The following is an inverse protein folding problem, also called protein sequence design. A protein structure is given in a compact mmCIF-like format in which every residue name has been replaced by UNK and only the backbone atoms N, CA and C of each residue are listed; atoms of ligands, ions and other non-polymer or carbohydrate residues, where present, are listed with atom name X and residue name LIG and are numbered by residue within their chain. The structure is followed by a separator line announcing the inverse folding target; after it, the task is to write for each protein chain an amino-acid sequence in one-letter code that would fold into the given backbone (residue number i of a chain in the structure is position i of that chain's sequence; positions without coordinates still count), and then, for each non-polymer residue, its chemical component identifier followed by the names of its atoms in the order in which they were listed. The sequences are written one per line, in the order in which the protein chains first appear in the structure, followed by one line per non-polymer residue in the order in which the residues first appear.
data_IF_086629274602
#
_entry.id   IF_086629274602
#
_cell.length_a   1.000
_cell.length_b   1.000
_cell.length_c   1.000
_cell.angle_alpha   90.00
_cell.angle_beta   90.00
_cell.angle_gamma   90.00
#
_symmetry.space_group_name_H-M   'P 1'
#
loop_
_entity.id
_entity.type
_entity.pdbx_description
1 polymer ?
#
# COMPACT_ATOMS: atom_id res chain seq x y z
N UNK A 1 57.19 -1.31 -14.54
CA UNK A 1 57.42 -1.61 -13.32
C UNK A 1 56.98 -0.47 -12.65
N UNK A 2 55.79 -0.70 -12.26
CA UNK A 2 55.30 0.49 -11.18
C UNK A 2 54.17 -0.62 -10.27
N UNK A 3 54.23 -0.79 -8.93
CA UNK A 3 52.88 -1.77 -8.62
C UNK A 3 51.99 -0.60 -8.02
N UNK A 4 50.95 -0.39 -8.40
CA UNK A 4 49.80 0.14 -7.28
C UNK A 4 48.54 -0.63 -6.71
N UNK A 5 48.93 -1.23 -5.64
CA UNK A 5 47.79 -1.57 -4.79
C UNK A 5 46.36 -1.76 -4.86
N UNK A 6 46.26 -2.71 -4.53
CA UNK A 6 45.04 -3.64 -4.19
C UNK A 6 44.58 -2.85 -3.24
N UNK A 7 43.65 -1.97 -3.11
CA UNK A 7 42.91 -1.93 -2.10
C UNK A 7 41.87 -3.02 -1.65
N UNK A 8 42.49 -3.18 -0.68
CA UNK A 8 41.64 -4.82 0.32
C UNK A 8 40.51 -3.98 0.88
N UNK A 9 39.09 -3.84 0.37
CA UNK A 9 38.37 -3.62 0.75
C UNK A 9 37.84 -4.61 1.96
N UNK A 10 38.25 -3.83 3.05
CA UNK A 10 37.89 -4.82 4.86
C UNK A 10 36.07 -5.08 4.72
N UNK A 11 35.61 -6.23 4.82
CA UNK A 11 34.46 -6.40 4.77
C UNK A 11 33.88 -5.43 6.15
N UNK A 12 32.78 -4.82 5.79
CA UNK A 12 32.35 -3.69 6.89
C UNK A 12 30.95 -4.79 7.39
N UNK A 13 31.87 -5.52 8.66
CA UNK A 13 30.76 -6.38 9.42
C UNK A 13 29.38 -5.67 9.57
N UNK A 14 28.86 -5.71 8.95
CA UNK A 14 27.51 -4.78 9.28
C UNK A 14 27.06 -5.46 10.74
N UNK A 15 26.47 -4.15 11.12
CA UNK A 15 25.57 -4.61 12.92
C UNK A 15 24.37 -5.37 12.75
N UNK A 16 24.75 -6.74 13.47
CA UNK A 16 23.94 -7.53 13.12
C UNK A 16 22.43 -7.52 12.75
N UNK A 17 22.05 -6.97 11.80
CA UNK A 17 20.63 -7.02 11.77
C UNK A 17 20.31 -8.56 12.45
N UNK A 18 18.58 -8.53 12.98
CA UNK A 18 18.58 -9.53 13.77
C UNK A 18 17.87 -10.33 12.58
N UNK A 19 18.86 -11.92 12.48
CA UNK A 19 17.91 -12.80 11.72
C UNK A 19 16.85 -12.87 12.09
N UNK A 20 15.92 -12.81 11.80
CA UNK A 20 14.73 -13.19 11.97
C UNK A 20 14.29 -14.33 11.72
N UNK A 21 14.13 -15.24 12.57
CA UNK A 21 14.12 -17.21 12.34
C UNK A 21 13.47 -17.55 11.30
N UNK A 22 14.25 -17.84 10.32
CA UNK A 22 13.80 -18.63 9.25
C UNK A 22 12.52 -19.50 9.45
N UNK A 23 11.11 -19.31 8.82
CA UNK A 23 10.22 -19.81 8.95
C UNK A 23 8.67 -18.95 9.50
N UNK A 24 8.85 -18.06 10.09
CA UNK A 24 7.58 -17.07 10.11
C UNK A 24 8.03 -15.69 9.56
N UNK A 25 7.18 -15.23 8.53
CA UNK A 25 6.86 -14.42 8.18
C UNK A 25 6.48 -12.93 9.36
N UNK A 26 6.77 -12.26 9.26
CA UNK A 26 6.07 -11.38 10.54
C UNK A 26 4.93 -10.83 10.23
N UNK A 27 3.53 -10.75 11.27
CA UNK A 27 2.23 -11.06 10.92
C UNK A 27 2.00 -9.88 9.94
N UNK A 28 2.55 -8.87 10.17
CA UNK A 28 2.68 -7.52 8.93
C UNK A 28 2.84 -7.97 7.78
N UNK A 29 3.75 -9.03 7.37
CA UNK A 29 3.82 -9.44 6.19
C UNK A 29 2.82 -10.34 5.52
N UNK A 30 2.34 -11.08 6.65
CA UNK A 30 1.32 -11.92 5.98
C UNK A 30 0.15 -11.27 5.62
N UNK A 31 -0.07 -9.93 6.91
CA UNK A 31 -1.64 -8.69 6.62
C UNK A 31 -1.48 -8.54 5.43
N UNK A 32 -0.30 -7.81 5.30
CA UNK A 32 -0.39 -7.27 3.75
C UNK A 32 -0.31 -8.15 2.41
N UNK A 33 0.36 -9.40 2.33
CA UNK A 33 0.13 -9.95 1.19
C UNK A 33 -1.00 -10.34 1.15
N UNK A 34 -1.82 -11.09 2.59
CA UNK A 34 -3.22 -10.85 2.03
C UNK A 34 -4.41 -9.72 1.75
N UNK A 35 -3.96 -8.69 2.01
CA UNK A 35 -4.35 -7.87 1.68
C UNK A 35 -4.32 -7.68 -0.13
N UNK A 36 -3.60 -7.50 -0.76
CA UNK A 36 -3.09 -7.60 -1.93
C UNK A 36 -3.88 -8.86 -2.85
N UNK A 37 -4.12 -9.74 -1.82
CA UNK A 37 -4.86 -10.62 -2.70
C UNK A 37 -6.51 -10.48 -2.13
N UNK A 38 -7.02 -9.57 -1.50
CA UNK A 38 -8.21 -9.50 -1.50
C UNK A 38 -8.55 -8.18 -2.22
N UNK A 39 -7.49 -7.14 -2.62
CA UNK A 39 -7.44 -6.39 -3.17
C UNK A 39 -7.48 -6.87 -5.09
N UNK A 40 -6.98 -7.78 -5.49
CA UNK A 40 -7.24 -8.07 -6.40
C UNK A 40 -8.46 -9.56 -6.81
N UNK A 41 -9.00 -10.43 -5.59
CA UNK A 41 -9.92 -10.78 -5.52
C UNK A 41 -11.24 -9.45 -5.72
N UNK A 42 -11.54 -8.47 -5.45
CA UNK A 42 -12.60 -7.47 -5.57
C UNK A 42 -12.23 -6.62 -7.26
N UNK A 43 -11.01 -6.36 -7.85
CA UNK A 43 -10.54 -5.96 -8.92
C UNK A 43 -11.07 -6.78 -9.85
N UNK A 44 -11.19 -7.99 -10.10
CA UNK A 44 -11.44 -8.84 -10.82
C UNK A 44 -13.35 -9.10 -11.18
N UNK A 45 -13.75 -9.10 -10.72
CA UNK A 45 -14.95 -9.53 -10.87
C UNK A 45 -15.85 -8.00 -12.05
N UNK A 46 -15.08 -7.27 -10.89
CA UNK A 46 -15.32 -5.33 -11.21
C UNK A 46 -14.88 -5.28 -12.86
N UNK A 47 -13.41 -5.22 -13.03
CA UNK A 47 -13.15 -5.09 -14.45
C UNK A 47 -13.79 -6.04 -15.02
N UNK A 48 -14.11 -7.32 -15.28
CA UNK A 48 -14.95 -8.52 -15.96
C UNK A 48 -16.35 -7.91 -16.37
N UNK A 49 -17.25 -7.74 -14.98
CA UNK A 49 -18.46 -7.22 -15.30
C UNK A 49 -18.76 -5.92 -16.17
N UNK A 50 -17.90 -5.16 -15.86
CA UNK A 50 -18.50 -4.06 -16.47
C UNK A 50 -17.80 -3.77 -17.91
N UNK A 51 -16.28 -3.93 -17.78
CA UNK A 51 -15.83 -4.66 -19.05
C UNK A 51 -16.59 -5.19 -20.61
N UNK A 52 -17.25 -6.41 -19.65
CA UNK A 52 -18.13 -7.13 -21.25
C UNK A 52 -19.47 -6.33 -21.23
N UNK A 53 -19.72 -5.61 -20.39
CA UNK A 53 -21.21 -4.99 -20.62
C UNK A 53 -20.47 -3.47 -21.16
N UNK A 54 -19.56 -2.99 -21.41
CA UNK A 54 -18.73 -2.03 -22.16
C UNK A 54 -18.65 -2.76 -23.69
N UNK A 55 -18.08 -3.89 -23.60
CA UNK A 55 -17.88 -4.89 -24.79
C UNK A 55 -19.29 -4.85 -25.37
N UNK A 56 -19.94 -5.68 -24.70
CA UNK A 56 -21.45 -6.11 -25.83
C UNK A 56 -22.13 -4.12 -26.23
N UNK A 57 -22.26 -3.31 -25.38
CA UNK A 57 -22.58 -2.12 -25.73
C UNK A 57 -22.33 -1.37 -27.31
N UNK A 58 -20.56 -1.50 -27.23
CA UNK A 58 -19.68 -1.19 -28.00
C UNK A 58 -19.72 -2.33 -29.70
N UNK A 59 -19.73 -3.57 -29.16
CA UNK A 59 -20.29 -4.73 -30.08
C UNK A 59 -21.29 -5.05 -30.84
N UNK A 60 -22.70 -5.11 -30.19
CA UNK A 60 -23.77 -4.75 -30.49
C UNK A 60 -24.79 -3.80 -30.82
N UNK A 61 -23.88 -2.90 -30.38
CA UNK A 61 -24.89 -1.33 -30.26
C UNK A 61 -26.06 -1.19 -30.10
N UNK A 62 -25.96 -1.98 -28.73
CA UNK A 62 -27.35 -1.67 -27.83
C UNK A 62 -27.43 -0.10 -27.87
N UNK A 63 -28.73 0.17 -27.77
CA UNK A 63 -29.15 1.43 -27.69
C UNK A 63 -28.82 1.80 -25.75
N UNK A 64 -27.76 2.08 -25.56
CA UNK A 64 -27.70 2.51 -24.30
C UNK A 64 -26.93 3.74 -24.30
N UNK A 65 -27.19 4.90 -23.16
CA UNK A 65 -26.67 6.07 -22.98
C UNK A 65 -25.56 6.62 -23.02
N UNK A 66 -24.77 7.13 -24.00
CA UNK A 66 -23.44 7.08 -24.27
C UNK A 66 -23.14 7.72 -22.73
N UNK A 67 -23.31 8.32 -21.81
CA UNK A 67 -22.81 8.37 -20.54
C UNK A 67 -23.03 6.96 -20.10
N UNK A 68 -24.38 6.10 -19.69
CA UNK A 68 -23.63 4.66 -19.63
C UNK A 68 -22.90 3.93 -19.93
N UNK A 69 -22.18 4.48 -20.74
CA UNK A 69 -21.44 3.26 -21.87
C UNK A 69 -20.20 4.20 -21.15
N UNK A 70 -19.52 4.84 -21.18
CA UNK A 70 -18.69 5.86 -20.54
C UNK A 70 -18.45 5.44 -19.32
N UNK A 71 -19.22 5.31 -18.21
CA UNK A 71 -19.17 5.00 -17.05
C UNK A 71 -18.58 3.34 -16.65
N UNK A 72 -19.60 2.73 -17.47
CA UNK A 72 -18.85 1.64 -17.21
C UNK A 72 -17.13 0.96 -18.09
N UNK A 73 -17.49 1.46 -19.00
CA UNK A 73 -15.94 1.99 -19.73
C UNK A 73 -15.01 2.27 -18.67
N UNK A 74 -15.30 3.57 -17.76
CA UNK A 74 -14.20 4.57 -17.22
C UNK A 74 -13.95 3.17 -15.59
N UNK A 75 -15.11 2.75 -15.65
CA UNK A 75 -14.99 1.74 -13.76
C UNK A 75 -14.40 0.49 -14.41
N UNK A 76 -14.40 -0.26 -15.31
CA UNK A 76 -13.61 -1.10 -15.78
C UNK A 76 -12.24 -1.28 -15.87
N UNK A 77 -11.81 0.34 -16.49
CA UNK A 77 -10.86 0.57 -16.81
C UNK A 77 -9.51 0.90 -15.88
N UNK A 78 -10.33 1.90 -14.71
CA UNK A 78 -9.88 1.96 -13.03
C UNK A 78 -9.50 0.51 -12.27
N UNK A 79 -10.39 -0.14 -12.51
CA UNK A 79 -10.24 -1.65 -11.94
C UNK A 79 -9.42 -2.65 -12.51
N UNK A 80 -9.07 -2.32 -14.06
CA UNK A 80 -8.22 -3.38 -14.94
C UNK A 80 -6.94 -2.86 -14.37
N UNK A 81 -6.84 -1.53 -13.77
CA UNK A 81 -5.60 -0.86 -13.53
C UNK A 81 -4.97 -1.10 -12.12
N UNK A 82 -5.77 -1.21 -11.51
CA UNK A 82 -5.68 -1.55 -10.07
C UNK A 82 -5.39 -2.86 -9.93
N UNK A 83 -5.45 -4.05 -10.96
CA UNK A 83 -5.61 -5.21 -11.34
C UNK A 83 -4.42 -5.57 -11.65
N UNK A 84 -3.54 -4.71 -12.55
CA UNK A 84 -2.63 -4.63 -13.06
C UNK A 84 -1.15 -4.36 -12.31
N UNK A 85 -1.79 -3.28 -12.03
CA UNK A 85 -0.45 -3.25 -10.67
C UNK A 85 -0.66 -4.11 -9.41
N UNK A 86 -1.60 -4.69 -8.83
CA UNK A 86 -1.19 -5.73 -8.14
C UNK A 86 -0.32 -6.50 -8.62
N UNK A 87 -0.67 -7.43 -10.34
CA UNK A 87 0.08 -8.06 -10.26
C UNK A 87 1.13 -8.23 -10.46
N UNK A 88 2.12 -7.13 -11.01
CA UNK A 88 2.94 -6.29 -11.13
C UNK A 88 3.42 -6.45 -9.95
N UNK A 89 2.89 -6.06 -8.40
CA UNK A 89 3.73 -6.31 -7.49
C UNK A 89 4.18 -7.19 -7.18
N UNK A 90 2.80 -8.35 -6.97
CA UNK A 90 3.14 -9.51 -6.67
C UNK A 90 4.16 -10.37 -7.43
N UNK A 91 4.36 -10.03 -9.11
CA UNK A 91 5.74 -11.04 -9.74
C UNK A 91 6.69 -10.46 -9.42
N UNK A 92 6.53 -8.97 -8.77
CA UNK A 92 8.11 -8.18 -8.28
C UNK A 92 8.83 -8.31 -7.32
N UNK A 93 9.92 -9.01 -6.44
CA UNK A 93 10.13 -8.07 -5.74
C UNK A 93 10.53 -6.72 -5.48
N UNK A 94 9.61 -6.07 -4.56
CA UNK A 94 10.07 -4.60 -4.82
C UNK A 94 10.51 -4.25 -3.63
N UNK A 95 11.36 -3.17 -3.76
CA UNK A 95 12.22 -2.37 -2.73
C UNK A 95 11.48 -1.75 -1.96
N UNK A 96 11.15 -0.94 -0.79
CA UNK A 96 10.59 -0.61 0.03
C UNK A 96 10.20 0.99 -0.42
N UNK A 97 10.73 1.54 -1.16
CA UNK A 97 10.21 3.15 -2.10
C UNK A 97 9.46 2.54 -3.28
N UNK A 98 10.01 1.43 -4.05
CA UNK A 98 8.97 0.90 -4.98
C UNK A 98 7.41 0.98 -4.36
N UNK A 99 7.50 0.08 -3.55
CA UNK A 99 5.71 -0.73 -2.80
C UNK A 99 5.31 0.64 -2.24
N UNK A 100 6.01 1.77 -1.59
CA UNK A 100 5.17 2.63 -1.70
C UNK A 100 4.78 3.42 -3.25
N UNK A 101 5.13 3.68 -3.86
CA UNK A 101 4.93 4.21 -5.06
C UNK A 101 3.63 3.43 -5.84
N UNK A 102 3.97 2.06 -5.69
CA UNK A 102 2.84 1.28 -5.86
C UNK A 102 1.55 1.38 -4.78
N UNK A 103 1.18 1.03 -3.95
CA UNK A 103 0.77 1.29 -3.10
C UNK A 103 -0.05 2.68 -3.13
N UNK A 104 0.69 3.81 -3.42
CA UNK A 104 0.50 5.46 -3.42
C UNK A 104 -0.59 5.31 -5.11
N UNK A 105 -0.07 4.32 -6.00
CA UNK A 105 -0.69 4.56 -7.25
C UNK A 105 -1.86 3.74 -7.32
N UNK A 106 -2.10 2.43 -6.90
CA UNK A 106 -3.21 1.76 -6.37
C UNK A 106 -4.29 2.51 -5.24
N UNK A 107 -3.91 3.05 -4.63
CA UNK A 107 -4.54 4.19 -3.57
C UNK A 107 -5.69 5.45 -4.46
N UNK A 108 -4.28 5.99 -5.03
CA UNK A 108 -4.71 7.31 -6.02
C UNK A 108 -6.03 6.66 -7.05
N UNK A 109 -5.68 5.39 -7.56
CA UNK A 109 -6.82 5.01 -8.58
C UNK A 109 -8.03 4.69 -7.69
N UNK A 110 -7.75 4.25 -6.34
CA UNK A 110 -8.97 3.84 -5.79
C UNK A 110 -9.67 4.82 -5.33
N UNK A 111 -9.18 6.25 -4.96
CA UNK A 111 -9.87 6.99 -4.64
C UNK A 111 -10.44 7.88 -5.73
N UNK A 112 -9.78 7.88 -6.88
CA UNK A 112 -10.26 8.46 -7.91
C UNK A 112 -11.80 8.04 -8.25
N UNK A 113 -11.13 6.07 -8.23
CA UNK A 113 -12.63 5.77 -8.64
C UNK A 113 -13.81 5.85 -7.69
N UNK A 114 -13.29 6.26 -6.42
CA UNK A 114 -14.39 6.77 -5.67
C UNK A 114 -15.20 8.11 -5.97
N UNK A 115 -14.52 9.05 -6.41
CA UNK A 115 -14.65 10.51 -6.39
C UNK A 115 -15.87 9.90 -7.83
N UNK A 116 -15.38 9.48 -9.13
CA UNK A 116 -16.35 9.10 -10.09
C UNK A 116 -17.42 8.64 -9.79
N UNK A 117 -17.77 7.54 -8.94
CA UNK A 117 -19.02 7.18 -8.39
C UNK A 117 -19.88 8.38 -7.24
N UNK A 118 -19.11 8.83 -6.27
CA UNK A 118 -19.55 9.66 -5.82
C UNK A 118 -19.95 10.88 -6.51
N UNK A 119 -19.55 11.37 -7.39
CA UNK A 119 -20.18 12.41 -8.76
C UNK A 119 -21.45 12.06 -9.26
N UNK A 120 -21.05 10.31 -9.97
CA UNK A 120 -22.12 10.15 -10.54
C UNK A 120 -23.28 10.18 -9.74
N UNK A 121 -23.22 9.54 -8.50
CA UNK A 121 -24.46 9.74 -7.62
C UNK A 121 -24.89 11.35 -7.12
N UNK A 122 -23.95 11.92 -7.15
CA UNK A 122 -24.70 13.47 -7.06
C UNK A 122 -25.48 14.37 -8.27
N UNK A 123 -24.46 14.14 -9.06
CA UNK A 123 -24.26 14.94 -10.47
C UNK A 123 -24.84 13.75 -12.03
N UNK A 124 -25.20 12.69 -11.71
CA UNK A 124 -25.68 12.24 -13.10
C UNK A 124 -26.90 12.67 -13.48
N UNK A 125 -26.61 12.24 -15.22
CA UNK A 125 -27.85 12.43 -15.52
C UNK A 125 -29.05 11.65 -15.63
N UNK A 126 -28.75 10.42 -15.09
CA UNK A 126 -30.02 9.77 -14.59
C UNK A 126 -31.17 10.58 -13.60
N UNK A 127 -30.61 11.92 -13.18
CA UNK A 127 -31.75 12.44 -12.50
C UNK A 127 -32.94 13.41 -13.14
N UNK A 128 -32.32 13.36 -14.74
CA UNK A 128 -33.49 13.73 -15.87
C UNK A 128 -34.11 13.08 -16.81
N UNK A 129 -34.01 11.64 -16.57
CA UNK A 129 -34.65 11.03 -17.49
C UNK A 129 -35.39 9.54 -16.97
N UNK A 130 -35.33 9.77 -15.05
CA UNK A 130 -36.52 8.49 -14.42
C UNK A 130 -37.23 9.14 -13.95
N UNK A 131 -39.03 8.74 -14.16
CA UNK A 131 -39.59 9.51 -12.92
C UNK A 131 -40.33 8.19 -12.40
N UNK A 132 -40.96 8.76 -10.95
CA UNK A 132 -41.53 7.82 -10.26
C UNK A 132 -40.56 6.31 -9.44
N UNK A 133 -40.88 5.04 -9.52
CA UNK A 133 -40.36 3.98 -8.23
C UNK A 133 -39.23 3.84 -8.98
N UNK A 134 -38.75 4.20 -10.19
CA UNK A 134 -37.40 3.36 -10.81
C UNK A 134 -36.16 4.73 -10.30
N UNK A 135 -36.77 6.06 -10.38
CA UNK A 135 -35.78 6.81 -9.83
C UNK A 135 -34.90 6.13 -8.48
N UNK A 136 -35.93 5.97 -7.15
CA UNK A 136 -35.72 5.81 -6.01
C UNK A 136 -34.85 4.57 -6.47
N UNK A 137 -34.95 3.43 -6.08
CA UNK A 137 -34.25 2.54 -6.84
C UNK A 137 -32.60 2.84 -7.61
N UNK A 138 -32.46 3.48 -8.47
CA UNK A 138 -31.47 3.53 -9.47
C UNK A 138 -30.53 4.43 -7.99
N UNK A 139 -30.98 5.61 -7.30
CA UNK A 139 -30.47 6.45 -6.40
C UNK A 139 -29.50 5.30 -5.50
N UNK A 140 -31.07 5.22 -4.65
CA UNK A 140 -30.30 4.01 -4.09
C UNK A 140 -28.94 3.08 -4.39
N UNK A 141 -29.13 2.67 -5.46
CA UNK A 141 -27.93 1.66 -6.00
C UNK A 141 -26.74 2.29 -6.42
N UNK A 142 -26.81 3.74 -6.75
CA UNK A 142 -25.20 4.70 -6.66
C UNK A 142 -24.84 5.00 -5.76
N UNK A 143 -25.84 5.21 -4.64
CA UNK A 143 -25.52 5.88 -3.38
C UNK A 143 -24.61 4.50 -2.81
N UNK A 144 -25.36 3.12 -2.98
CA UNK A 144 -24.42 2.34 -2.31
C UNK A 144 -23.59 1.96 -2.72
N UNK A 145 -23.29 1.67 -4.28
CA UNK A 145 -22.21 1.36 -4.71
C UNK A 145 -20.47 2.45 -4.14
N UNK A 146 -21.07 3.95 -4.09
CA UNK A 146 -20.26 4.95 -3.82
C UNK A 146 -20.02 4.70 -2.20
N UNK A 147 -20.68 4.21 -0.91
CA UNK A 147 -20.51 4.15 0.03
C UNK A 147 -19.51 2.61 0.28
N UNK A 148 -19.95 1.47 -0.47
CA UNK A 148 -19.22 0.78 -0.44
C UNK A 148 -17.93 0.58 -1.27
N UNK A 149 -18.00 1.58 -1.79
CA UNK A 149 -16.06 1.80 -2.03
C UNK A 149 -15.46 2.77 -1.28
N UNK A 150 -16.08 3.53 -0.70
CA UNK A 150 -15.50 4.32 0.71
C UNK A 150 -15.16 3.54 1.31
N UNK A 151 -16.23 2.36 1.83
CA UNK A 151 -15.66 1.50 2.64
C UNK A 151 -14.41 1.02 2.24
N UNK A 152 -14.34 0.25 1.72
CA UNK A 152 -13.49 -0.53 0.39
C UNK A 152 -12.15 -0.45 0.39
N UNK A 153 -12.43 1.50 -0.07
CA UNK A 153 -10.66 2.13 0.15
C UNK A 153 -10.28 2.82 1.58
N UNK A 154 -11.31 2.40 2.48
CA UNK A 154 -10.84 3.10 3.58
C UNK A 154 -10.18 1.79 4.47
N UNK A 155 -10.80 0.42 4.23
CA UNK A 155 -10.15 -0.60 4.58
C UNK A 155 -9.05 -1.39 3.85
N UNK A 156 -8.96 -1.24 2.74
CA UNK A 156 -7.75 -2.18 1.90
C UNK A 156 -6.99 -1.31 0.93
N UNK A 157 -6.97 -0.16 1.15
CA UNK A 157 -6.24 1.03 0.11
C UNK A 157 -5.29 1.47 1.19
N UNK A 158 -6.24 2.62 2.28
CA UNK A 158 -5.51 3.32 2.97
C UNK A 158 -4.25 2.81 4.16
N UNK A 159 -4.83 1.35 4.80
CA UNK A 159 -4.15 0.93 5.29
C UNK A 159 -2.80 0.37 4.76
N UNK A 160 -2.81 0.16 3.54
CA UNK A 160 -1.57 -0.81 3.23
C UNK A 160 -0.77 0.85 2.83
N UNK A 161 -0.71 1.67 2.42
CA UNK A 161 -0.37 2.88 2.27
C UNK A 161 0.40 3.69 3.42
N UNK A 162 -0.80 3.50 4.06
CA UNK A 162 -0.15 4.06 5.58
C UNK A 162 0.86 3.24 6.23
N UNK A 163 1.00 1.63 6.16
CA UNK A 163 1.81 0.80 6.35
C UNK A 163 3.38 0.94 5.57
N UNK A 164 3.03 1.14 4.48
CA UNK A 164 4.31 1.45 3.33
C UNK A 164 4.91 2.68 3.89
N UNK A 165 4.27 3.82 4.00
CA UNK A 165 4.48 5.20 4.44
C UNK A 165 5.54 5.32 5.83
N UNK A 166 4.75 4.51 6.66
CA UNK A 166 5.77 4.36 8.51
C UNK A 166 6.97 3.70 8.03
N UNK A 167 6.80 2.39 7.00
CA UNK A 167 8.10 1.55 7.21
C UNK A 167 9.19 2.36 6.00
N UNK A 168 8.69 3.46 5.20
CA UNK A 168 9.65 4.28 4.29
C UNK A 168 10.38 5.00 5.43
N UNK A 169 9.71 5.65 6.55
CA UNK A 169 10.00 6.65 7.25
C UNK A 169 11.10 6.06 8.26
N UNK A 170 10.61 4.88 8.97
CA UNK A 170 11.93 4.25 9.57
C UNK A 170 13.25 3.89 8.64
N UNK A 171 13.26 3.21 7.49
CA UNK A 171 14.49 3.42 6.44
C UNK A 171 14.91 4.46 7.03
N UNK A 172 14.58 5.68 6.34
CA UNK A 172 15.19 6.65 6.45
C UNK A 172 15.49 7.25 7.75
N UNK A 173 15.22 7.11 8.67
CA UNK A 173 15.14 7.63 10.16
C UNK A 173 16.52 7.04 10.13
N UNK A 174 16.58 5.38 9.78
CA UNK A 174 18.29 4.60 10.69
C UNK A 174 19.48 4.56 9.31
N UNK A 175 18.96 5.39 8.02
CA UNK A 175 20.03 5.86 7.06
C UNK A 175 20.61 7.31 7.05
N UNK A 176 19.77 8.27 8.53
CA UNK A 176 20.34 9.21 8.55
C UNK A 176 21.21 9.51 9.83
N UNK A 177 22.97 9.59 9.49
CA UNK A 177 23.88 9.31 10.81
C UNK A 177 23.83 10.09 11.94
N UNK A 178 23.10 11.31 11.40
CA UNK A 178 22.52 12.00 13.24
C UNK A 178 21.72 11.05 13.88
N UNK A 179 21.12 10.50 13.31
CA UNK A 179 19.37 9.66 14.48
C UNK A 179 20.92 8.72 14.62
N UNK A 180 21.81 8.18 14.52
CA UNK A 180 22.18 6.90 15.28
C UNK A 180 23.27 7.86 16.40
N UNK A 181 23.97 8.96 15.80
CA UNK A 181 24.58 9.79 17.19
C UNK A 181 23.45 9.66 18.16
N UNK A 182 22.54 10.41 18.36
CA UNK A 182 21.56 10.35 19.41
C UNK A 182 21.27 8.88 20.04
N UNK A 183 21.31 8.11 18.93
CA UNK A 183 21.30 6.79 19.31
C UNK A 183 22.34 6.39 20.75
N UNK A 184 23.61 6.77 20.48
CA UNK A 184 24.94 6.33 21.13
C UNK A 184 25.18 6.95 22.44
N UNK A 185 24.69 8.77 22.07
CA UNK A 185 24.75 9.42 23.10
C UNK A 185 23.63 8.97 24.80
N UNK A 186 23.14 8.94 23.73
CA UNK A 186 21.85 8.66 24.54
C UNK A 186 21.90 6.92 25.15
N UNK A 187 22.68 6.18 25.17
CA UNK A 187 23.54 5.19 25.53
C UNK A 187 24.37 5.03 26.49
N UNK A 188 25.18 6.29 26.14
CA UNK A 188 26.41 6.42 26.79
C UNK A 188 26.05 7.19 28.58
N UNK A 189 24.97 7.64 28.09
CA UNK A 189 24.41 8.21 29.18
C UNK A 189 23.48 7.64 30.62
N UNK A 190 23.69 6.48 30.09
CA UNK A 190 23.22 5.06 31.19
C UNK A 190 24.26 5.27 32.16
N UNK A 191 23.96 5.28 33.50
CA UNK A 191 24.91 5.48 34.63
C UNK A 191 25.68 3.65 34.50
N UNK A 192 26.71 3.67 34.42
CA UNK A 192 27.47 2.39 34.55
C UNK A 192 27.42 2.46 35.98
N UNK A 193 26.47 1.40 36.36
CA UNK A 193 26.77 0.43 37.72
C UNK A 193 27.49 -0.67 37.86
N UNK A 194 28.85 0.00 37.62
CA UNK A 194 29.94 -0.84 37.59
C UNK A 194 31.30 -0.39 38.31
N UNK A 195 31.24 0.41 39.11
CA UNK A 195 32.10 0.81 40.18
C UNK A 195 31.67 1.31 41.36
N UNK A 196 32.10 0.15 42.37
CA UNK A 196 32.29 0.22 43.71
C UNK A 196 31.98 -1.32 44.18
N UNK A 197 33.42 -2.36 44.43
CA UNK A 197 33.74 -3.19 45.68
C UNK A 197 35.00 -3.80 45.31
N UNK A 198 35.86 -3.41 44.42
CA UNK A 198 37.03 -3.97 44.28
C UNK A 198 37.87 -4.09 46.17
N UNK A 199 38.38 -5.22 46.65
CA UNK A 199 38.91 -5.22 47.69
C UNK A 199 39.54 -4.25 48.68
N UNK A 200 39.30 -4.71 49.99
CA UNK A 200 40.43 -4.60 51.11
C UNK A 200 40.55 -5.76 51.95
N UNK A 201 42.28 -5.94 51.41
CA UNK A 201 42.64 -7.20 51.85
C UNK A 201 43.13 -7.00 53.15
N UNK A 202 42.57 -7.39 54.59
CA UNK A 202 42.87 -7.18 56.13
C UNK A 202 43.82 -8.35 56.38
N UNK A 203 44.81 -8.14 55.84
CA UNK A 203 45.85 -8.43 56.97
C UNK A 203 45.88 -7.87 57.96
N UNK A 204 45.74 -9.44 59.35
CA UNK A 204 46.19 -9.38 60.34
C UNK A 204 45.99 -10.52 61.13
N UNK A 205 47.27 -11.16 61.28
CA UNK A 205 48.11 -11.90 62.76
C UNK A 205 47.10 -13.30 62.97
#
# INVERSE_FOLDING_TARGET
MVDFSTTVMLPIKMPNVPTQPSGQKSLAEQLTSWAIILQAILAVPVSIIMGFWAFIALVFGVDIDYYVFFAMLFSSLMSAAILFLVIIQRSTTCTIHRTFKFEMAKSGLATALWVWLFLDSIFGPWKHKVEGWQFRGEVKGRVIRTVTSLILLLLLFYPMLAYSYIQRKRVRDYEDPNHQIQLLDDFETFPREDDETLFSPTNSV
#
